data_IF_518203409073
#
_entry.id   IF_518203409073
#
_cell.length_a   1.000
_cell.length_b   1.000
_cell.length_c   1.000
_cell.angle_alpha   90.00
_cell.angle_beta   90.00
_cell.angle_gamma   90.00
#
_symmetry.space_group_name_H-M   'P 1'
#
loop_
_entity.id
_entity.type
_entity.pdbx_description
1 polymer ?
#
# COMPACT_ATOMS: atom_id res chain seq x y z
N UNK A 1 8.89 3.39 24.90
CA UNK A 1 8.15 2.85 24.52
C UNK A 1 7.42 2.02 25.13
N UNK A 2 6.11 1.75 25.73
CA UNK A 2 5.71 1.04 26.75
C UNK A 2 5.62 -0.29 26.03
N UNK A 3 5.46 -2.01 26.78
CA UNK A 3 5.24 -2.94 25.84
C UNK A 3 3.59 -3.07 25.20
N UNK A 4 2.99 -2.43 25.97
CA UNK A 4 1.63 -2.13 25.26
C UNK A 4 1.89 -1.48 24.31
N UNK A 5 2.68 -0.19 23.49
CA UNK A 5 2.62 0.14 22.36
C UNK A 5 3.44 -0.96 21.11
N UNK A 6 3.93 -1.65 21.65
CA UNK A 6 4.82 -3.02 20.66
C UNK A 6 3.85 -3.99 20.13
N UNK A 7 3.38 -4.03 21.04
CA UNK A 7 2.21 -5.11 21.41
C UNK A 7 0.88 -4.42 20.31
N UNK A 8 0.64 -3.38 20.46
CA UNK A 8 -0.88 -2.67 18.94
C UNK A 8 0.23 -2.76 18.24
N UNK A 9 1.34 -2.17 17.66
CA UNK A 9 2.14 -1.99 16.72
C UNK A 9 2.03 -3.67 15.71
N UNK A 10 2.59 -4.54 16.86
CA UNK A 10 2.40 -5.88 16.21
C UNK A 10 0.84 -6.31 15.69
N UNK A 11 0.43 -6.43 16.46
CA UNK A 11 -1.25 -6.32 15.89
C UNK A 11 -1.66 -6.10 14.59
N UNK A 12 -1.46 -4.57 14.75
CA UNK A 12 -1.66 -3.55 13.72
C UNK A 12 -1.27 -4.35 12.35
N UNK A 13 0.34 -4.34 12.27
CA UNK A 13 1.04 -5.33 11.34
C UNK A 13 0.57 -6.15 10.79
N UNK A 14 -0.05 -7.47 11.67
CA UNK A 14 -0.63 -8.54 11.49
C UNK A 14 -1.61 -8.32 10.39
N UNK A 15 -2.41 -7.32 11.30
CA UNK A 15 -3.88 -6.82 10.34
C UNK A 15 -3.81 -6.47 9.09
N UNK A 16 -2.61 -5.48 8.88
CA UNK A 16 -2.19 -5.02 7.59
C UNK A 16 -1.75 -6.56 6.44
N UNK A 17 -1.01 -7.06 6.72
CA UNK A 17 -0.13 -8.31 6.41
C UNK A 17 -1.30 -9.15 5.70
N UNK A 18 -2.28 -9.45 6.67
CA UNK A 18 -3.61 -10.03 5.94
C UNK A 18 -4.71 -9.46 4.93
N UNK A 19 -4.79 -8.03 5.76
CA UNK A 19 -5.66 -7.80 4.56
C UNK A 19 -4.76 -6.73 3.30
N UNK A 20 -3.73 -6.85 3.35
CA UNK A 20 -2.82 -6.99 1.78
C UNK A 20 -3.18 -8.43 0.89
N UNK A 21 -2.77 -9.44 1.67
CA UNK A 21 -3.14 -10.75 0.88
C UNK A 21 -4.62 -10.73 0.86
N UNK A 22 -5.69 -10.83 1.41
CA UNK A 22 -7.39 -10.59 0.79
C UNK A 22 -7.12 -9.45 -0.45
N UNK A 23 -6.58 -8.40 -0.52
CA UNK A 23 -6.88 -7.57 -1.58
C UNK A 23 -6.12 -7.80 -3.12
N UNK A 24 -4.85 -8.94 -2.78
CA UNK A 24 -3.91 -9.76 -3.40
C UNK A 24 -4.98 -10.43 -4.42
N UNK A 25 -5.43 -11.36 -3.56
CA UNK A 25 -6.38 -12.69 -4.01
C UNK A 25 -7.22 -11.61 -4.34
N UNK A 26 -8.00 -10.59 -4.37
CA UNK A 26 -8.97 -9.99 -4.74
C UNK A 26 -10.51 -10.82 -4.15
N UNK A 27 -10.57 -11.19 -2.28
CA UNK A 27 -11.57 -12.13 -1.98
C UNK A 27 -11.08 -11.19 -0.40
N UNK A 28 -12.17 -11.18 -0.13
CA UNK A 28 -12.32 -10.85 1.64
C UNK A 28 -13.39 -11.78 2.31
N UNK A 29 -12.59 -12.60 3.46
CA UNK A 29 -13.59 -13.53 3.98
C UNK A 29 -14.01 -12.85 5.24
N UNK A 30 -13.58 -11.65 5.34
CA UNK A 30 -13.90 -10.84 6.85
C UNK A 30 -15.16 -9.63 6.58
N UNK A 31 -15.63 -9.95 7.71
CA UNK A 31 -16.67 -9.10 7.88
C UNK A 31 -16.33 -7.88 9.24
N UNK A 32 -15.20 -7.74 9.83
CA UNK A 32 -14.58 -6.62 10.87
C UNK A 32 -13.38 -6.15 10.13
N UNK A 33 -13.47 -4.94 10.50
CA UNK A 33 -12.14 -4.04 9.50
C UNK A 33 -12.27 -2.98 10.64
N UNK A 34 -11.14 -2.48 10.62
CA UNK A 34 -10.53 -1.15 11.41
C UNK A 34 -10.63 -0.01 10.13
N UNK A 35 -10.68 1.39 11.05
CA UNK A 35 -11.28 2.46 10.60
C UNK A 35 -10.01 2.83 9.61
N UNK A 36 -8.80 2.29 9.67
CA UNK A 36 -7.63 2.50 8.96
C UNK A 36 -7.47 1.19 7.79
N UNK A 37 -8.04 0.12 8.03
CA UNK A 37 -8.62 -1.09 6.81
C UNK A 37 -9.20 -0.58 5.86
N UNK A 38 -10.79 0.14 6.33
CA UNK A 38 -12.02 0.63 5.78
C UNK A 38 -10.78 1.60 4.93
N UNK A 39 -10.13 3.03 5.39
CA UNK A 39 -9.35 4.11 4.60
C UNK A 39 -8.28 3.43 3.63
N UNK A 40 -7.95 2.20 3.72
CA UNK A 40 -6.73 1.45 2.43
C UNK A 40 -7.71 0.98 1.61
N UNK A 41 -8.82 0.06 1.75
CA UNK A 41 -9.31 -0.30 1.21
C UNK A 41 -10.28 0.77 0.01
N UNK A 42 -10.78 1.89 0.70
CA UNK A 42 -11.03 2.94 -0.16
C UNK A 42 -9.84 3.30 -0.99
N UNK A 43 -9.11 3.78 -0.41
CA UNK A 43 -7.76 4.73 -1.13
C UNK A 43 -7.47 3.33 -2.57
N UNK A 44 -7.90 2.20 -2.42
CA UNK A 44 -7.10 1.12 -3.47
C UNK A 44 -7.78 0.99 -4.34
N UNK A 45 -9.93 1.43 -4.38
CA UNK A 45 -11.03 1.45 -5.00
C UNK A 45 -10.42 2.40 -5.76
N UNK A 46 -9.81 3.72 -5.72
CA UNK A 46 -9.48 4.67 -5.65
C UNK A 46 -7.90 5.09 -7.11
N UNK A 47 -7.46 4.32 -6.40
CA UNK A 47 -6.33 3.93 -6.92
C UNK A 47 -6.65 3.35 -8.07
N UNK A 48 -6.57 3.65 -9.26
CA UNK A 48 -6.54 2.88 -10.93
C UNK A 48 -5.39 2.18 -11.38
N UNK A 49 -5.40 0.94 -10.59
CA UNK A 49 -3.71 0.53 -10.95
C UNK A 49 -3.82 -0.25 -12.22
N UNK A 50 -2.89 -0.09 -12.84
CA UNK A 50 -2.48 -1.27 -14.19
C UNK A 50 -2.47 -2.42 -13.53
N UNK A 51 -3.38 -3.53 -14.40
CA UNK A 51 -3.79 -4.58 -14.19
C UNK A 51 -2.01 -5.64 -14.17
N UNK A 52 -1.64 -5.47 -15.19
CA UNK A 52 0.07 -6.07 -15.23
C UNK A 52 0.78 -5.16 -14.14
N UNK A 53 1.02 -4.61 -13.59
CA UNK A 53 1.67 -3.93 -12.26
C UNK A 53 1.32 -4.34 -11.27
N UNK A 54 -0.03 -4.62 -11.01
CA UNK A 54 -0.47 -4.38 -10.09
C UNK A 54 -0.05 -5.08 -8.63
N UNK A 55 0.30 -6.70 -9.12
CA UNK A 55 1.05 -7.94 -7.77
C UNK A 55 1.93 -7.00 -7.15
N UNK A 56 3.17 -6.75 -8.50
CA UNK A 56 4.57 -5.95 -8.25
C UNK A 56 4.31 -4.79 -7.33
N UNK A 57 3.05 -3.89 -7.48
CA UNK A 57 3.08 -2.26 -6.83
C UNK A 57 2.43 -3.11 -5.29
N UNK A 58 1.59 -3.79 -5.56
CA UNK A 58 0.84 -4.33 -4.01
C UNK A 58 2.27 -4.78 -3.13
N UNK A 59 3.05 -6.13 -3.42
CA UNK A 59 4.17 -6.47 -2.75
C UNK A 59 5.08 -4.68 -2.33
N UNK A 60 5.33 -3.85 -3.28
CA UNK A 60 6.11 -2.76 -3.11
C UNK A 60 5.76 -2.21 -1.73
N UNK A 61 4.14 -1.70 -2.40
CA UNK A 61 3.56 -0.97 -0.88
C UNK A 61 3.74 -2.11 0.03
N UNK A 62 3.35 -3.25 0.43
CA UNK A 62 3.47 -4.13 1.45
C UNK A 62 4.84 -3.98 2.05
N UNK A 63 6.12 -3.61 1.48
CA UNK A 63 7.40 -3.58 2.15
C UNK A 63 7.47 -2.46 2.51
N UNK A 64 6.88 -1.30 2.00
CA UNK A 64 7.18 0.05 2.18
C UNK A 64 6.65 0.40 3.74
N UNK A 65 5.19 -1.00 3.98
CA UNK A 65 4.29 -0.07 5.16
C UNK A 65 5.10 -0.81 6.53
N UNK A 66 5.69 -2.05 6.19
CA UNK A 66 6.66 -2.88 7.49
C UNK A 66 8.09 -1.73 7.30
N UNK A 67 8.34 -1.27 6.28
CA UNK A 67 9.83 -0.09 6.80
C UNK A 67 8.95 0.75 7.61
N UNK A 68 7.99 1.43 7.20
CA UNK A 68 7.42 2.57 7.77
C UNK A 68 7.02 2.32 9.21
N UNK A 69 5.84 1.17 9.48
CA UNK A 69 6.04 0.66 11.06
C UNK A 69 7.06 0.38 11.86
N UNK A 70 7.99 -0.24 11.30
CA UNK A 70 9.56 -0.83 11.91
C UNK A 70 9.97 0.76 12.72
N UNK A 71 9.91 1.87 11.69
CA UNK A 71 10.27 3.05 12.03
C UNK A 71 9.50 4.25 13.56
N UNK A 72 8.23 3.34 13.29
CA UNK A 72 8.00 4.11 14.94
C UNK A 72 6.34 3.83 14.77
N UNK A 73 4.93 3.90 15.63
CA UNK A 73 4.09 4.24 15.62
C UNK A 73 3.19 5.00 14.34
N UNK A 74 2.27 4.67 14.38
CA UNK A 74 1.50 5.41 13.14
C UNK A 74 0.41 4.41 12.39
N UNK A 75 -0.91 4.78 11.78
CA UNK A 75 -1.54 4.04 11.00
C UNK A 75 -0.36 3.10 9.65
N UNK A 76 -0.69 2.34 8.96
CA UNK A 76 -0.39 1.99 7.71
C UNK A 76 -0.62 3.44 6.48
N UNK A 77 0.82 3.58 5.97
CA UNK A 77 0.52 4.67 5.05
C UNK A 77 -0.60 4.67 3.44
N UNK A 78 -1.38 5.12 2.71
CA UNK A 78 -2.25 4.72 1.73
C UNK A 78 -1.47 3.95 0.65
N UNK A 79 -2.23 3.60 -0.57
CA UNK A 79 -1.67 3.23 -1.44
C UNK A 79 -0.99 4.50 -2.29
N UNK A 80 -2.16 5.47 -2.29
CA UNK A 80 -2.25 6.65 -3.26
C UNK A 80 -0.60 7.59 -2.36
N UNK A 81 -0.77 7.86 -1.46
CA UNK A 81 0.87 7.97 -0.43
C UNK A 81 2.13 7.45 -1.05
N UNK A 82 1.72 6.00 -1.13
CA UNK A 82 2.92 5.39 -1.44
C UNK A 82 3.19 5.30 -3.44
N UNK A 83 2.26 5.95 -3.99
CA UNK A 83 2.39 5.99 -5.50
C UNK A 83 3.03 7.44 -5.65
N UNK A 84 2.23 8.41 -4.89
CA UNK A 84 3.36 9.92 -4.74
C UNK A 84 4.35 9.79 -4.61
N UNK A 85 5.12 9.26 -3.19
CA UNK A 85 6.10 8.93 -3.26
C UNK A 85 7.20 7.76 -4.01
N UNK A 86 6.46 7.64 -4.60
CA UNK A 86 7.26 6.51 -5.91
C UNK A 86 7.22 7.83 -6.93
N UNK A 87 6.12 8.26 -7.95
CA UNK A 87 6.36 8.94 -8.61
C UNK A 87 7.98 10.02 -8.33
N UNK A 88 7.87 10.46 -7.12
CA UNK A 88 8.81 11.49 -7.30
C UNK A 88 10.21 10.57 -7.35
N UNK A 89 10.59 9.79 -7.85
CA UNK A 89 11.65 8.87 -8.10
C UNK A 89 11.42 9.09 -9.25
N UNK A 90 11.93 9.95 -10.07
CA UNK A 90 12.23 9.60 -11.91
C UNK A 90 12.60 7.74 -11.94
N UNK A 91 10.98 7.26 -12.48
CA UNK A 91 10.99 5.75 -12.82
C UNK A 91 11.27 5.96 -14.10
N UNK A 92 12.48 5.55 -14.21
CA UNK A 92 13.91 5.68 -15.94
C UNK A 92 12.86 4.37 -16.65
N UNK A 93 11.13 4.15 -16.64
CA UNK A 93 10.56 3.42 -17.74
C UNK A 93 9.37 4.40 -18.07
N UNK A 94 9.35 5.78 -17.53
CA UNK A 94 8.01 6.62 -17.52
C UNK A 94 8.84 7.27 -19.01
N UNK A 95 10.16 7.45 -19.01
CA UNK A 95 10.66 8.43 -20.19
C UNK A 95 10.08 7.65 -21.49
N UNK A 96 9.34 7.15 -22.06
CA UNK A 96 9.30 6.32 -23.30
C UNK A 96 7.97 6.54 -23.60
N UNK A 97 7.23 7.23 -23.03
CA UNK A 97 5.72 7.41 -23.43
C UNK A 97 5.21 8.57 -24.25
N UNK A 98 6.22 9.64 -23.62
CA UNK A 98 5.77 11.41 -24.53
C UNK A 98 6.91 11.72 -25.43
N UNK A 99 6.87 11.36 -26.47
CA UNK A 99 7.64 11.28 -28.22
C UNK A 99 7.32 10.61 -29.35
N UNK A 100 5.69 10.21 -29.01
CA UNK A 100 5.36 9.40 -30.75
C UNK A 100 4.05 10.24 -30.88
N UNK A 101 3.55 11.30 -31.43
CA UNK A 101 2.51 12.26 -32.33
C UNK A 101 2.90 13.74 -31.97
N UNK A 102 3.49 14.76 -32.91
CA UNK A 102 2.33 14.54 -33.61
C UNK A 102 3.39 15.23 -35.04
N UNK A 103 3.37 14.88 -36.34
CA UNK A 103 3.99 15.52 -37.75
C UNK A 103 3.57 17.27 -38.09
#
# INVERSE_FOLDING_TARGET
MAADDLSELELMLNRFRRLLGEVIRGATARNTFESWELAILLDFIQCKLNRRRRLDTLRQYGKAVERQMAKGPGPPMKLSEFLERKQHRPDPSLVETECRAVD
#
